data_IF_656925340365
#
_entry.id   IF_656925340365
#
_cell.length_a   1.000
_cell.length_b   1.000
_cell.length_c   1.000
_cell.angle_alpha   90.00
_cell.angle_beta   90.00
_cell.angle_gamma   90.00
#
_symmetry.space_group_name_H-M   'P 1'
#
loop_
_entity.id
_entity.type
_entity.pdbx_description
1 polymer ?
#
# COMPACT_ATOMS: atom_id res chain seq x y z
N UNK A 1 17.73 4.51 -69.11
CA UNK A 1 18.63 3.38 -69.15
C UNK A 1 19.06 2.31 -67.57
N UNK A 2 19.10 1.41 -67.33
CA UNK A 2 19.70 0.87 -66.25
C UNK A 2 21.46 1.01 -66.02
N UNK A 3 21.99 0.89 -64.80
CA UNK A 3 22.23 0.27 -63.80
C UNK A 3 23.58 -0.86 -63.67
N UNK A 4 23.69 -0.48 -62.51
CA UNK A 4 24.88 -1.41 -61.60
C UNK A 4 26.46 -1.39 -62.28
N UNK A 5 27.82 -1.37 -61.61
CA UNK A 5 27.73 -2.73 -60.54
C UNK A 5 28.96 -1.87 -59.75
N UNK A 6 28.65 -2.14 -57.78
CA UNK A 6 29.60 -2.82 -57.27
C UNK A 6 31.50 -2.43 -56.92
N UNK A 7 31.58 -2.30 -55.85
CA UNK A 7 31.75 -2.73 -54.58
C UNK A 7 32.88 -2.63 -53.67
N UNK A 8 33.33 -3.33 -52.55
CA UNK A 8 33.08 -2.61 -51.43
C UNK A 8 34.32 -2.37 -50.52
N UNK A 9 34.41 -1.81 -48.89
CA UNK A 9 34.88 -2.80 -47.98
C UNK A 9 35.43 -1.22 -46.90
N UNK A 10 36.17 -1.56 -45.83
CA UNK A 10 35.56 -1.96 -44.40
C UNK A 10 36.01 -1.19 -43.27
N UNK A 11 35.56 -1.60 -42.10
CA UNK A 11 35.93 -1.68 -40.42
C UNK A 11 35.43 -0.64 -39.76
N UNK A 12 34.66 -0.92 -38.55
CA UNK A 12 35.02 -1.58 -37.19
C UNK A 12 35.81 -0.67 -36.28
N UNK A 13 35.18 0.09 -35.26
CA UNK A 13 35.36 -0.01 -33.66
C UNK A 13 34.03 0.25 -33.54
N UNK A 14 33.40 0.00 -32.33
CA UNK A 14 33.76 -0.68 -30.97
C UNK A 14 33.46 0.90 -30.11
N UNK A 15 32.42 0.92 -29.86
CA UNK A 15 31.47 1.62 -28.94
C UNK A 15 30.63 0.75 -27.91
N UNK A 16 31.66 0.31 -27.67
CA UNK A 16 31.37 0.04 -25.86
C UNK A 16 30.73 1.36 -25.18
N UNK A 17 28.93 1.13 -25.02
CA UNK A 17 28.76 2.37 -24.36
C UNK A 17 28.83 1.50 -22.37
N UNK A 18 30.37 1.79 -22.17
CA UNK A 18 30.15 2.38 -20.98
C UNK A 18 29.52 2.87 -20.15
N UNK A 19 28.63 2.20 -19.22
CA UNK A 19 28.91 2.15 -17.98
C UNK A 19 29.08 3.49 -17.03
N UNK A 20 28.01 4.39 -17.79
CA UNK A 20 27.29 5.28 -16.33
C UNK A 20 26.34 5.02 -16.18
N UNK A 21 26.31 3.74 -15.40
CA UNK A 21 25.27 3.37 -14.25
C UNK A 21 25.79 3.13 -12.86
N UNK A 22 26.95 3.87 -12.34
CA UNK A 22 27.27 4.06 -11.20
C UNK A 22 26.83 5.75 -10.80
N UNK A 23 26.27 5.69 -9.62
CA UNK A 23 26.77 6.59 -9.19
C UNK A 23 24.96 7.93 -8.78
N UNK A 24 23.66 6.89 -9.57
CA UNK A 24 22.34 7.05 -8.91
C UNK A 24 22.58 5.95 -8.18
N UNK A 25 23.79 6.14 -6.88
CA UNK A 25 23.81 5.02 -5.52
C UNK A 25 22.13 5.25 -4.80
N UNK A 26 21.71 4.15 -4.76
CA UNK A 26 20.29 3.83 -4.28
C UNK A 26 20.26 4.44 -3.08
N UNK A 27 19.31 5.62 -2.64
CA UNK A 27 18.75 5.71 -1.53
C UNK A 27 18.49 4.96 -0.43
N UNK A 28 18.25 3.82 -1.28
CA UNK A 28 17.18 2.73 -0.88
C UNK A 28 18.35 1.54 -0.44
N UNK A 29 19.44 1.25 -0.23
CA UNK A 29 20.79 0.47 0.76
C UNK A 29 19.45 0.15 1.88
N UNK A 30 19.81 -0.80 3.09
CA UNK A 30 19.40 -0.81 4.28
C UNK A 30 19.73 0.46 5.27
N UNK A 31 20.69 1.59 4.85
CA UNK A 31 21.03 2.54 5.08
C UNK A 31 20.02 3.15 5.53
N UNK A 32 19.39 3.24 4.48
CA UNK A 32 17.98 4.26 4.30
C UNK A 32 16.40 3.79 4.84
N UNK A 33 16.50 2.98 5.53
CA UNK A 33 15.36 2.69 5.89
C UNK A 33 15.27 3.28 7.11
N UNK A 34 15.58 3.95 7.86
CA UNK A 34 15.34 4.83 9.25
C UNK A 34 14.49 6.57 8.47
N UNK A 35 15.25 6.10 7.04
CA UNK A 35 14.08 8.06 6.30
C UNK A 35 13.09 7.36 6.03
N UNK A 36 13.36 6.33 5.13
CA UNK A 36 11.54 5.79 4.64
C UNK A 36 11.05 5.44 5.72
N UNK A 37 11.32 4.52 6.86
CA UNK A 37 10.00 5.07 7.76
C UNK A 37 9.51 6.40 8.35
N UNK A 38 10.67 7.06 8.72
CA UNK A 38 10.23 8.20 9.25
C UNK A 38 9.45 9.33 8.06
N UNK A 39 9.66 9.07 6.70
CA UNK A 39 9.01 9.68 5.24
C UNK A 39 7.68 9.10 5.82
N UNK A 40 7.48 7.69 5.62
CA UNK A 40 6.15 6.98 6.16
C UNK A 40 5.09 7.32 7.37
N UNK A 41 5.92 7.60 8.47
CA UNK A 41 5.25 8.06 9.77
C UNK A 41 4.87 9.30 9.53
N UNK A 42 5.80 10.56 8.76
CA UNK A 42 4.82 11.90 8.31
C UNK A 42 3.93 11.59 7.43
N UNK A 43 4.28 10.79 6.06
CA UNK A 43 3.39 11.45 5.21
C UNK A 43 1.78 10.44 6.24
N UNK A 44 1.58 9.50 6.58
CA UNK A 44 -0.02 9.63 6.94
C UNK A 44 -0.18 9.74 7.82
N UNK A 45 0.60 10.82 9.26
CA UNK A 45 0.09 11.85 9.68
C UNK A 45 0.04 12.93 9.30
N UNK A 46 0.58 13.38 8.20
CA UNK A 46 -0.03 14.61 7.40
C UNK A 46 -1.33 14.03 6.87
N UNK A 47 -1.77 13.12 6.19
CA UNK A 47 -3.06 12.59 5.59
C UNK A 47 -3.99 12.41 6.68
N UNK A 48 -3.42 11.77 8.02
CA UNK A 48 -4.73 11.95 9.34
C UNK A 48 -5.03 13.50 9.61
N UNK A 49 -4.43 14.40 9.32
CA UNK A 49 -4.98 15.83 9.69
C UNK A 49 -5.32 16.35 8.07
N UNK A 50 -5.14 15.94 7.34
CA UNK A 50 -5.84 16.11 5.53
C UNK A 50 -6.99 15.66 5.80
N UNK A 51 -7.31 14.44 5.65
CA UNK A 51 -8.47 13.93 6.27
C UNK A 51 -9.47 14.00 7.20
N UNK A 52 -9.11 14.64 8.35
CA UNK A 52 -9.34 15.33 9.59
C UNK A 52 -10.26 16.46 8.88
N UNK A 53 -9.42 17.73 8.01
CA UNK A 53 -10.13 18.72 7.60
C UNK A 53 -11.28 18.32 6.67
N UNK A 54 -11.36 17.31 5.78
CA UNK A 54 -12.14 17.13 5.05
C UNK A 54 -13.51 16.66 5.95
N UNK A 55 -13.06 15.95 6.75
CA UNK A 55 -14.26 15.33 7.30
C UNK A 55 -14.97 16.55 8.03
N UNK A 56 -14.68 17.73 8.80
CA UNK A 56 -15.15 19.01 9.24
C UNK A 56 -15.74 19.46 8.02
N UNK A 57 -15.27 19.38 6.79
CA UNK A 57 -15.49 20.73 5.81
C UNK A 57 -17.20 19.46 5.23
N UNK A 58 -17.04 18.25 5.41
CA UNK A 58 -18.22 17.11 5.11
C UNK A 58 -19.36 17.14 6.48
N UNK A 59 -18.82 17.28 7.64
CA UNK A 59 -20.18 17.32 8.49
C UNK A 59 -20.53 18.55 8.62
N UNK A 60 -19.84 19.80 7.99
CA UNK A 60 -20.65 21.34 7.84
C UNK A 60 -21.81 21.04 6.46
N UNK A 61 -21.47 20.12 5.86
CA UNK A 61 -22.48 20.03 4.32
C UNK A 61 -23.74 19.52 5.00
N UNK A 62 -23.31 18.49 5.85
CA UNK A 62 -24.61 17.38 6.36
C UNK A 62 -25.74 18.44 7.32
N UNK A 63 -25.25 19.06 8.18
CA UNK A 63 -26.03 20.37 8.81
C UNK A 63 -26.36 20.90 8.11
N UNK A 64 -26.23 21.92 7.23
CA UNK A 64 -26.60 22.31 5.98
C UNK A 64 -27.76 21.56 5.48
N UNK A 65 -27.80 20.56 4.60
CA UNK A 65 -28.74 19.51 4.06
C UNK A 65 -29.86 19.03 5.37
N UNK A 66 -28.92 18.94 6.85
CA UNK A 66 -31.06 18.51 7.67
C UNK A 66 -31.61 19.96 7.79
N UNK A 67 -30.84 21.47 8.06
CA UNK A 67 -31.36 22.51 7.90
C UNK A 67 -32.39 22.86 6.76
N UNK A 68 -31.69 22.61 5.67
CA UNK A 68 -32.34 22.74 4.34
C UNK A 68 -33.65 21.27 4.73
N UNK A 69 -33.35 20.50 4.85
CA UNK A 69 -35.17 19.03 4.87
C UNK A 69 -35.63 19.74 5.79
N UNK A 70 -35.35 20.35 7.43
CA UNK A 70 -36.46 20.91 8.22
C UNK A 70 -36.57 21.85 7.73
N UNK A 71 -36.39 23.09 6.59
CA UNK A 71 -37.07 23.98 6.50
C UNK A 71 -37.97 23.78 5.31
N UNK A 72 -37.58 22.31 4.20
CA UNK A 72 -38.61 21.64 3.13
C UNK A 72 -39.53 21.06 4.01
N UNK A 73 -39.69 20.81 4.99
CA UNK A 73 -40.71 19.83 6.36
C UNK A 73 -41.25 20.87 6.53
N UNK A 74 -41.21 22.05 7.22
CA UNK A 74 -42.08 22.98 8.03
C UNK A 74 -42.42 23.90 6.64
N UNK A 75 -42.28 23.77 5.03
CA UNK A 75 -43.07 24.58 4.07
C UNK A 75 -44.00 23.13 3.60
N UNK A 76 -44.52 22.27 4.33
CA UNK A 76 -45.35 21.13 4.04
C UNK A 76 -44.91 20.37 2.72
N UNK A 77 -43.12 20.21 2.43
CA UNK A 77 -42.74 19.11 1.52
C UNK A 77 -42.27 17.69 2.19
N UNK A 78 -42.52 16.65 2.11
CA UNK A 78 -41.77 15.65 2.33
C UNK A 78 -41.60 14.73 1.07
N UNK A 79 -40.85 13.42 1.48
CA UNK A 79 -40.95 12.46 0.60
C UNK A 79 -41.84 12.11 -0.48
N UNK A 80 -41.01 12.13 -1.56
CA UNK A 80 -42.10 12.06 -2.86
C UNK A 80 -42.35 13.30 -3.86
N UNK A 81 -41.69 14.40 -2.92
CA UNK A 81 -41.65 15.94 -3.68
C UNK A 81 -40.07 16.03 -4.38
N UNK A 82 -40.49 16.30 -5.29
CA UNK A 82 -38.60 16.41 -6.27
C UNK A 82 -37.57 16.95 -5.52
N UNK A 83 -38.04 18.37 -4.96
CA UNK A 83 -36.99 18.85 -4.26
C UNK A 83 -36.42 18.40 -2.99
N UNK A 84 -37.37 17.70 -1.85
CA UNK A 84 -37.00 17.22 -0.95
C UNK A 84 -36.18 16.03 -1.13
N UNK A 85 -36.34 15.04 -2.06
CA UNK A 85 -35.78 13.75 -2.50
C UNK A 85 -34.36 14.07 -3.33
N UNK A 86 -34.19 15.39 -3.99
CA UNK A 86 -32.57 15.58 -4.36
C UNK A 86 -31.79 16.12 -2.91
N UNK A 87 -32.44 17.00 -2.21
CA UNK A 87 -31.20 16.59 -1.05
C UNK A 87 -31.39 15.79 0.28
N UNK A 88 -31.99 14.69 0.22
CA UNK A 88 -31.79 13.56 0.77
C UNK A 88 -30.97 12.46 0.37
N UNK A 89 -31.07 12.81 -1.19
CA UNK A 89 -29.57 11.91 -2.09
C UNK A 89 -28.93 12.58 -1.69
N UNK A 90 -28.85 13.72 -1.91
CA UNK A 90 -27.31 14.83 -1.83
C UNK A 90 -26.60 14.30 -0.28
N UNK A 91 -27.99 14.51 1.14
CA UNK A 91 -27.44 13.76 2.25
C UNK A 91 -26.74 12.33 2.29
N UNK A 92 -27.24 11.60 1.83
CA UNK A 92 -27.25 9.71 1.52
C UNK A 92 -25.74 9.97 1.07
N UNK A 93 -25.33 10.80 -0.16
CA UNK A 93 -24.00 10.73 -1.13
C UNK A 93 -22.64 11.67 0.33
N UNK A 94 -22.85 12.41 0.57
CA UNK A 94 -22.27 12.93 1.69
C UNK A 94 -21.91 12.09 3.35
N UNK A 95 -23.24 10.86 3.37
CA UNK A 95 -22.63 10.37 4.12
C UNK A 95 -22.08 9.18 3.88
N UNK A 96 -22.22 8.68 3.09
CA UNK A 96 -20.92 7.88 2.58
C UNK A 96 -19.47 7.99 2.07
N UNK A 97 -19.55 9.61 1.90
CA UNK A 97 -18.26 9.98 1.62
C UNK A 97 -17.68 10.50 3.06
N UNK A 98 -18.72 10.58 4.26
CA UNK A 98 -18.25 11.16 4.82
C UNK A 98 -17.73 9.49 6.24
N UNK A 99 -18.08 8.35 5.53
CA UNK A 99 -17.69 6.95 6.09
C UNK A 99 -16.90 6.51 5.63
N UNK A 100 -16.45 6.88 4.16
CA UNK A 100 -15.30 6.66 3.18
C UNK A 100 -13.69 7.37 4.08
N UNK A 101 -14.12 8.76 4.70
CA UNK A 101 -13.25 9.45 4.81
C UNK A 101 -12.48 9.24 6.44
N UNK A 102 -13.75 8.54 7.11
CA UNK A 102 -13.35 8.42 8.15
C UNK A 102 -13.09 6.74 8.17
N UNK A 103 -12.73 5.99 7.58
CA UNK A 103 -12.22 4.82 7.21
C UNK A 103 -10.71 5.53 6.74
N UNK A 104 -10.77 6.33 6.14
CA UNK A 104 -8.88 6.60 5.44
C UNK A 104 -7.97 7.11 7.16
N UNK A 105 -9.47 7.93 8.02
CA UNK A 105 -8.50 8.61 9.00
C UNK A 105 -8.28 7.27 9.89
N UNK A 106 -9.04 6.17 10.14
CA UNK A 106 -8.62 5.51 10.97
C UNK A 106 -7.90 4.34 10.37
N UNK A 107 -7.83 3.99 9.77
CA UNK A 107 -6.20 3.86 8.78
C UNK A 107 -4.92 4.35 9.00
N UNK A 108 -4.89 6.03 8.43
CA UNK A 108 -3.53 6.72 8.37
C UNK A 108 -3.30 6.75 9.96
N UNK A 109 -4.34 6.50 10.81
CA UNK A 109 -3.91 6.54 12.21
C UNK A 109 -3.44 5.67 12.63
N UNK A 110 -3.69 4.39 12.16
CA UNK A 110 -3.31 2.87 12.34
C UNK A 110 -2.32 2.78 11.89
N UNK A 111 -1.47 3.21 10.75
CA UNK A 111 -0.81 3.01 10.27
C UNK A 111 0.64 4.11 10.67
N UNK A 112 0.28 4.73 11.09
CA UNK A 112 1.28 5.52 12.13
C UNK A 112 1.64 4.98 13.78
N UNK A 113 0.56 4.59 14.48
CA UNK A 113 0.57 3.75 15.65
C UNK A 113 1.43 2.38 15.07
N UNK A 114 1.42 1.87 14.14
CA UNK A 114 2.14 0.41 13.84
C UNK A 114 3.27 0.91 13.62
N UNK A 115 3.57 2.17 12.69
CA UNK A 115 4.78 3.06 12.18
C UNK A 115 6.02 3.26 13.12
N UNK A 116 5.17 3.39 14.45
CA UNK A 116 5.69 3.76 15.61
C UNK A 116 6.59 2.56 16.50
N UNK A 117 6.17 1.39 16.55
CA UNK A 117 6.57 0.08 17.70
C UNK A 117 7.31 -0.27 16.09
N UNK A 118 7.72 -0.48 15.07
CA UNK A 118 8.36 -1.57 14.04
C UNK A 118 9.74 -0.38 13.84
N UNK A 119 10.50 -1.82 13.49
CA UNK A 119 11.92 -1.67 13.07
C UNK A 119 11.85 -2.22 11.20
N UNK A 120 11.67 -1.21 10.37
CA UNK A 120 11.69 -1.44 8.98
C UNK A 120 12.40 -3.00 8.81
N UNK A 121 12.40 -3.81 7.81
CA UNK A 121 13.46 -4.91 7.37
C UNK A 121 13.50 -4.76 5.91
N UNK A 122 14.86 -4.64 5.60
CA UNK A 122 15.55 -4.91 4.29
C UNK A 122 15.23 -6.03 3.69
N UNK A 123 14.69 -6.25 2.31
CA UNK A 123 14.83 -7.23 1.44
C UNK A 123 15.85 -7.42 0.77
N UNK A 124 16.92 -8.36 0.74
CA UNK A 124 17.93 -8.21 -0.38
C UNK A 124 17.26 -9.05 -2.19
N UNK A 125 18.25 -8.60 -2.90
CA UNK A 125 17.63 -9.23 -4.24
C UNK A 125 18.07 -10.56 -4.61
N UNK A 126 18.87 -10.93 -4.32
CA UNK A 126 18.92 -12.60 -3.99
C UNK A 126 17.69 -13.12 -3.46
N UNK A 127 17.12 -12.81 -2.36
CA UNK A 127 15.80 -13.20 -2.03
C UNK A 127 14.97 -12.95 -2.70
N UNK A 128 15.15 -11.88 -3.55
CA UNK A 128 13.48 -11.61 -4.18
C UNK A 128 13.89 -12.47 -5.77
N UNK A 129 15.18 -12.79 -6.09
CA UNK A 129 14.93 -13.54 -7.61
C UNK A 129 15.12 -14.73 -7.14
N UNK A 130 15.35 -15.47 -5.85
CA UNK A 130 14.85 -16.86 -5.28
C UNK A 130 13.83 -17.24 -5.60
N UNK A 131 12.51 -15.85 -5.16
CA UNK A 131 11.94 -15.96 -4.76
C UNK A 131 10.80 -16.20 -6.37
N UNK A 132 11.48 -15.53 -7.34
CA UNK A 132 10.44 -15.09 -8.69
C UNK A 132 10.97 -15.92 -9.45
N UNK A 133 12.03 -17.25 -8.87
CA UNK A 133 12.02 -18.59 -9.71
C UNK A 133 11.36 -19.83 -9.83
N UNK A 134 10.43 -19.79 -8.73
CA UNK A 134 9.50 -20.65 -8.02
C UNK A 134 8.15 -20.24 -8.79
N UNK A 135 8.14 -20.99 -10.08
CA UNK A 135 7.10 -20.81 -10.79
C UNK A 135 6.17 -21.07 -9.92
N UNK A 136 4.73 -20.37 -9.84
CA UNK A 136 3.58 -20.21 -8.66
C UNK A 136 2.90 -20.88 -9.22
N UNK A 137 2.83 -22.35 -8.33
CA UNK A 137 0.93 -22.96 -8.55
C UNK A 137 0.04 -22.52 -7.71
N UNK A 138 -0.57 -21.89 -7.90
CA UNK A 138 -1.53 -21.12 -7.28
C UNK A 138 -2.24 -21.93 -6.35
N UNK A 139 -1.39 -22.79 -5.15
CA UNK A 139 -1.90 -23.75 -4.59
C UNK A 139 -1.71 -24.10 -2.77
N UNK A 140 -0.78 -23.37 -2.24
CA UNK A 140 -0.38 -23.56 -1.07
C UNK A 140 -0.13 -22.55 0.08
N UNK A 141 -1.49 -21.69 0.26
CA UNK A 141 -1.86 -20.52 0.85
C UNK A 141 -1.14 -20.94 2.44
N UNK A 142 -0.17 -21.58 2.87
CA UNK A 142 0.17 -22.49 3.80
C UNK A 142 0.87 -21.36 5.01
N UNK A 143 1.29 -19.93 3.90
CA UNK A 143 2.85 -19.47 4.20
C UNK A 143 2.28 -17.81 5.35
N UNK A 144 0.92 -17.22 5.22
CA UNK A 144 0.61 -16.58 6.35
C UNK A 144 1.20 -16.90 7.89
N UNK A 145 1.40 -18.41 8.12
CA UNK A 145 1.51 -18.61 9.41
C UNK A 145 2.89 -18.18 10.24
N UNK A 146 2.98 -17.32 10.89
CA UNK A 146 4.17 -16.85 11.35
C UNK A 146 4.63 -15.37 11.47
N UNK A 147 3.61 -15.11 10.46
CA UNK A 147 3.64 -13.40 10.45
C UNK A 147 3.32 -12.28 11.71
N UNK A 148 4.36 -11.75 12.15
CA UNK A 148 3.85 -10.97 13.46
C UNK A 148 2.70 -9.92 13.53
N UNK A 149 2.25 -9.74 14.42
CA UNK A 149 1.26 -8.77 14.43
C UNK A 149 1.13 -7.46 13.60
N UNK A 150 2.03 -7.27 13.53
CA UNK A 150 2.49 -5.86 12.46
C UNK A 150 4.12 -5.84 11.83
N UNK A 151 4.24 -5.29 11.02
CA UNK A 151 6.20 -4.92 10.48
C UNK A 151 5.99 -4.55 9.30
N UNK A 152 6.99 -4.16 8.27
CA UNK A 152 7.41 -3.09 7.20
C UNK A 152 8.49 -3.81 6.77
N UNK A 153 8.33 -4.56 5.32
CA UNK A 153 8.95 -4.95 4.20
C UNK A 153 9.73 -3.75 3.16
N UNK A 154 11.23 -3.41 3.00
CA UNK A 154 11.11 -2.92 1.82
C UNK A 154 12.01 -3.89 0.84
N UNK A 155 11.99 -3.40 -0.43
CA UNK A 155 12.32 -4.18 -1.02
C UNK A 155 13.81 -3.55 -2.01
N UNK A 156 14.61 -4.79 -2.12
CA UNK A 156 15.97 -3.87 -2.79
C UNK A 156 15.45 -3.66 -4.62
N UNK A 157 14.64 -4.60 -5.13
CA UNK A 157 13.96 -4.57 -6.29
C UNK A 157 12.63 -5.08 -6.04
N UNK A 158 11.58 -4.33 -6.93
CA UNK A 158 9.92 -4.31 -7.19
C UNK A 158 9.58 -5.96 -6.85
N UNK A 159 9.11 -7.13 -6.40
CA UNK A 159 8.99 -8.10 -6.89
C UNK A 159 8.04 -8.55 -6.87
N UNK A 160 7.03 -7.87 -7.84
CA UNK A 160 6.01 -7.95 -8.21
C UNK A 160 5.46 -6.50 -8.77
N UNK A 161 4.47 -6.82 -9.53
CA UNK A 161 3.22 -5.64 -9.56
C UNK A 161 2.20 -5.38 -9.00
N UNK A 162 1.93 -4.40 -8.81
CA UNK A 162 -0.06 -4.24 -8.01
C UNK A 162 -0.96 -3.55 -8.98
N UNK A 163 -1.91 -3.78 -9.34
CA UNK A 163 -3.09 -3.16 -10.17
C UNK A 163 -4.07 -2.94 -9.02
N UNK A 164 -4.41 -1.75 -8.99
CA UNK A 164 -5.57 -1.12 -8.22
C UNK A 164 -6.82 -0.89 -9.43
N UNK A 165 -7.75 -1.41 -8.55
CA UNK A 165 -8.90 -1.43 -9.48
C UNK A 165 -10.13 -0.79 -8.76
N UNK A 166 -10.32 0.24 -8.86
CA UNK A 166 -11.23 0.97 -8.11
C UNK A 166 -12.80 0.48 -8.60
N UNK A 167 -13.63 0.36 -7.71
CA UNK A 167 -15.37 -0.06 -7.66
C UNK A 167 -15.58 0.86 -9.16
N UNK A 168 -16.23 0.74 -10.34
CA UNK A 168 -16.89 1.41 -11.13
C UNK A 168 -16.25 2.17 -11.87
N UNK A 169 -14.47 2.41 -11.31
CA UNK A 169 -13.60 3.45 -11.24
C UNK A 169 -12.67 2.95 -13.07
N UNK A 170 -12.34 3.74 -13.69
CA UNK A 170 -10.94 3.51 -14.64
C UNK A 170 -9.66 2.80 -14.11
N UNK A 171 -9.61 1.55 -14.80
CA UNK A 171 -8.32 0.84 -14.30
C UNK A 171 -6.91 1.16 -14.09
N UNK A 172 -6.60 1.65 -13.23
CA UNK A 172 -5.27 1.82 -12.81
C UNK A 172 -3.81 1.52 -13.13
N UNK A 173 -2.77 2.19 -13.93
CA UNK A 173 -1.73 1.81 -14.49
C UNK A 173 -1.18 0.80 -13.40
N UNK A 174 -0.65 -0.42 -13.84
CA UNK A 174 -0.04 -1.40 -13.17
C UNK A 174 1.21 -0.64 -12.48
N UNK A 175 1.82 -0.73 -11.18
CA UNK A 175 2.48 -0.43 -10.39
C UNK A 175 3.38 -1.24 -9.81
N UNK A 176 4.88 -0.97 -9.74
CA UNK A 176 5.91 -1.63 -8.85
C UNK A 176 5.81 -1.51 -7.75
N UNK A 177 5.83 -2.31 -6.67
CA UNK A 177 5.81 -3.08 -5.13
C UNK A 177 7.45 -2.81 -4.17
N UNK A 178 7.18 -1.59 -3.99
CA UNK A 178 9.08 -1.41 -3.68
C UNK A 178 8.85 -1.73 -1.78
N UNK A 179 7.78 -1.62 -1.20
CA UNK A 179 7.75 -2.21 0.06
C UNK A 179 6.13 -2.61 0.52
N UNK A 180 5.90 -3.12 1.29
CA UNK A 180 4.44 -3.65 1.91
C UNK A 180 4.48 -3.28 3.23
N UNK A 181 3.72 -2.51 3.96
CA UNK A 181 3.09 -2.66 5.65
C UNK A 181 2.32 -3.04 5.78
N UNK A 182 1.91 -4.02 7.08
CA UNK A 182 0.97 -4.71 7.29
C UNK A 182 0.92 -4.77 9.02
N UNK A 183 -0.23 -5.10 9.04
CA UNK A 183 -0.85 -5.31 11.02
C UNK A 183 -2.17 -6.30 11.02
N UNK A 184 -2.26 -6.77 12.11
CA UNK A 184 -3.30 -7.61 12.38
C UNK A 184 -4.30 -6.60 12.83
N UNK A 185 -5.55 -6.64 12.22
CA UNK A 185 -6.95 -6.47 12.60
C UNK A 185 -7.97 -7.08 13.24
N UNK A 186 -8.29 -6.57 14.71
CA UNK A 186 -9.35 -7.76 15.47
C UNK A 186 -10.34 -7.80 14.98
N UNK A 187 -10.72 -8.73 14.84
CA UNK A 187 -12.44 -9.11 14.05
C UNK A 187 -13.14 -8.63 14.77
N UNK A 188 -13.82 -7.32 14.12
CA UNK A 188 -14.99 -6.90 14.64
C UNK A 188 -16.36 -7.71 14.71
N UNK A 189 -16.45 -7.64 15.82
CA UNK A 189 -17.47 -8.37 16.23
C UNK A 189 -18.49 -7.00 16.47
N UNK A 190 -19.81 -6.59 16.03
CA UNK A 190 -19.93 -5.18 17.06
C UNK A 190 -20.29 -5.64 18.53
N UNK A 191 -20.34 -4.21 19.23
CA UNK A 191 -20.54 -3.81 20.99
C UNK A 191 -19.38 -4.47 21.46
N UNK A 192 -19.23 -3.49 22.68
CA UNK A 192 -17.91 -3.22 23.56
C UNK A 192 -18.04 -4.66 24.18
N UNK A 193 -18.91 -5.62 24.35
CA UNK A 193 -19.24 -6.55 24.82
C UNK A 193 -19.13 -8.50 24.87
N UNK A 194 -18.06 -8.68 24.09
CA UNK A 194 -17.86 -9.54 23.16
C UNK A 194 -16.37 -10.11 22.68
N UNK A 195 -15.77 -9.68 23.99
CA UNK A 195 -13.85 -10.11 24.20
C UNK A 195 -13.85 -11.35 24.48
N UNK A 196 -14.83 -12.10 24.95
CA UNK A 196 -14.16 -13.51 25.10
C UNK A 196 -14.99 -14.89 24.20
N UNK A 197 -14.32 -15.09 23.46
CA UNK A 197 -14.70 -16.51 22.41
C UNK A 197 -13.38 -16.29 21.20
N UNK A 198 -11.78 -16.24 21.53
CA UNK A 198 -11.18 -16.10 20.55
C UNK A 198 -10.92 -17.60 19.51
N UNK A 199 -11.93 -17.74 18.94
CA UNK A 199 -11.42 -18.68 17.93
C UNK A 199 -11.87 -18.10 16.49
N UNK A 200 -12.38 -17.06 16.09
CA UNK A 200 -12.35 -16.05 14.49
C UNK A 200 -11.17 -16.06 14.04
N UNK A 201 -11.08 -16.02 12.57
CA UNK A 201 -10.09 -16.23 11.89
C UNK A 201 -9.39 -14.53 11.71
N UNK A 202 -8.08 -14.51 12.55
CA UNK A 202 -7.51 -13.64 12.36
C UNK A 202 -7.66 -12.51 11.24
N UNK A 203 -7.87 -11.21 11.07
CA UNK A 203 -7.54 -10.34 9.66
C UNK A 203 -6.05 -9.67 9.67
N UNK A 204 -5.61 -9.53 8.45
CA UNK A 204 -4.50 -8.32 8.38
C UNK A 204 -4.94 -7.04 7.19
N UNK A 205 -4.32 -6.52 7.26
CA UNK A 205 -4.86 -5.24 6.76
C UNK A 205 -3.04 -5.53 5.68
N UNK A 206 -3.10 -5.22 4.91
CA UNK A 206 -1.77 -5.17 3.98
C UNK A 206 -2.09 -3.91 3.00
N UNK A 207 -0.92 -2.71 3.31
CA UNK A 207 -0.77 -1.63 2.55
C UNK A 207 1.02 -1.88 1.80
N UNK A 208 0.46 -2.05 0.44
CA UNK A 208 1.38 -1.75 -0.71
C UNK A 208 2.18 -0.73 -1.14
N UNK A 209 3.07 -0.60 -0.76
CA UNK A 209 4.20 0.51 -0.94
C UNK A 209 4.87 0.74 -2.62
N UNK A 210 4.37 1.60 -3.38
CA UNK A 210 5.04 2.31 -4.40
C UNK A 210 6.08 3.42 -4.50
N UNK A 211 7.21 3.50 -5.60
CA UNK A 211 7.53 4.68 -5.74
C UNK A 211 6.65 5.55 -7.30
N UNK A 212 6.00 5.07 -7.36
CA UNK A 212 5.10 5.42 -8.25
C UNK A 212 4.42 6.82 -7.64
N UNK A 213 4.82 7.92 -8.84
CA UNK A 213 3.86 8.95 -8.08
C UNK A 213 2.52 9.08 -8.91
N UNK A 214 2.19 7.93 -10.12
CA UNK A 214 1.18 7.92 -10.66
C UNK A 214 -0.64 8.34 -9.48
N UNK A 215 -0.63 8.00 -8.46
CA UNK A 215 -1.14 7.85 -7.75
C UNK A 215 -1.56 8.47 -6.38
N UNK A 216 -0.30 9.54 -6.44
CA UNK A 216 -0.48 10.59 -5.29
C UNK A 216 -1.54 11.68 -5.05
N UNK A 217 -2.41 11.77 -6.68
CA UNK A 217 -3.33 12.54 -6.67
C UNK A 217 -4.76 12.44 -6.07
N UNK A 218 -4.30 10.39 -6.17
CA UNK A 218 -5.62 10.36 -5.76
C UNK A 218 -5.67 9.78 -4.00
N UNK A 219 -4.42 9.77 -3.71
CA UNK A 219 -4.19 9.31 -1.85
C UNK A 219 -4.17 10.30 -0.89
N UNK A 220 -3.93 11.55 -1.18
CA UNK A 220 -4.04 12.46 -0.61
C UNK A 220 -2.72 13.25 -0.57
N UNK A 221 -2.45 14.61 -0.52
CA UNK A 221 -1.13 15.54 -0.90
C UNK A 221 -0.37 15.12 0.48
N UNK A 222 -0.61 14.56 1.71
CA UNK A 222 0.82 13.77 2.69
C UNK A 222 1.49 13.21 2.22
N UNK A 223 1.03 12.34 1.24
CA UNK A 223 1.97 11.53 0.22
C UNK A 223 3.22 12.32 -0.83
N UNK A 224 3.33 13.89 -0.07
CA UNK A 224 4.06 14.61 -1.03
C UNK A 224 5.53 14.44 -0.31
N UNK A 225 5.27 14.21 0.95
CA UNK A 225 6.64 14.11 1.65
C UNK A 225 7.57 12.84 2.07
N UNK A 226 6.73 11.77 1.12
CA UNK A 226 6.90 10.39 1.30
C UNK A 226 7.93 10.01 0.04
N UNK A 227 8.91 9.35 -0.44
CA UNK A 227 9.45 8.55 -0.94
C UNK A 227 8.44 7.46 -1.38
N UNK A 228 7.84 6.73 -0.79
CA UNK A 228 6.64 5.72 -0.69
C UNK A 228 5.30 5.91 -0.60
N UNK A 229 4.60 5.56 -1.35
CA UNK A 229 3.46 6.38 -1.61
C UNK A 229 2.15 4.73 -1.53
N UNK A 230 1.44 4.53 -0.60
CA UNK A 230 0.52 3.57 -0.71
C UNK A 230 -0.41 3.20 -1.95
N UNK A 231 -0.69 2.06 -2.86
CA UNK A 231 -1.42 1.66 -3.37
C UNK A 231 -2.64 1.37 -2.96
N UNK A 232 -2.81 0.68 -1.98
CA UNK A 232 -4.42 0.52 -1.75
C UNK A 232 -3.98 -0.26 -0.61
N UNK A 233 -5.25 -0.56 0.19
CA UNK A 233 -5.24 -1.76 1.45
C UNK A 233 -6.07 -2.67 1.16
N UNK A 234 -6.11 -3.73 1.68
CA UNK A 234 -6.26 -5.16 1.30
C UNK A 234 -6.32 -5.69 2.82
N UNK A 235 -7.64 -6.41 3.27
CA UNK A 235 -8.21 -6.95 4.23
C UNK A 235 -7.86 -8.24 3.86
N UNK A 236 -6.94 -9.40 4.76
CA UNK A 236 -7.00 -10.60 4.43
C UNK A 236 -7.03 -11.34 5.58
N UNK A 237 -7.93 -12.66 5.07
CA UNK A 237 -8.31 -13.21 6.45
C UNK A 237 -7.28 -14.23 6.30
N UNK A 238 -7.04 -14.71 7.43
CA UNK A 238 -5.62 -15.37 7.42
C UNK A 238 -6.29 -17.10 7.70
N UNK A 239 -7.26 -17.42 7.02
CA UNK A 239 -8.01 -18.62 6.75
C UNK A 239 -8.22 -19.09 5.41
N UNK A 240 -7.80 -20.40 4.76
CA UNK A 240 -7.77 -20.89 3.36
C UNK A 240 -9.14 -19.92 2.67
N UNK A 241 -8.61 -19.57 1.53
CA UNK A 241 -9.45 -19.91 -0.14
C UNK A 241 -10.11 -18.60 -0.47
N UNK A 242 -10.32 -17.29 0.47
CA UNK A 242 -11.62 -16.60 0.25
C UNK A 242 -11.01 -14.91 -0.36
N UNK A 243 -10.39 -14.37 0.30
CA UNK A 243 -10.21 -12.84 0.20
C UNK A 243 -8.47 -12.34 -0.13
N UNK A 244 -7.76 -12.94 -0.66
CA UNK A 244 -6.93 -12.22 -1.32
C UNK A 244 -6.86 -11.94 -2.98
N UNK A 245 -7.00 -10.73 -3.26
CA UNK A 245 -7.30 -9.88 -4.70
C UNK A 245 -6.30 -11.46 -5.57
N UNK A 246 -6.53 -11.63 -6.46
CA UNK A 246 -5.42 -12.54 -7.22
C UNK A 246 -4.32 -11.91 -7.94
N UNK A 247 -4.50 -11.06 -8.14
CA UNK A 247 -2.48 -10.19 -8.54
C UNK A 247 -1.95 -9.66 -7.28
N UNK A 248 -2.71 -9.46 -6.07
CA UNK A 248 -1.54 -9.57 -4.99
C UNK A 248 -0.84 -10.97 -4.48
N UNK A 249 -1.51 -11.90 -4.48
CA UNK A 249 -1.10 -13.24 -4.31
C UNK A 249 0.11 -13.24 -4.31
N UNK A 250 0.83 -12.86 -5.31
CA UNK A 250 2.61 -12.86 -5.22
C UNK A 250 2.98 -12.38 -4.05
N UNK A 251 2.51 -11.13 -3.57
CA UNK A 251 3.12 -10.34 -2.63
C UNK A 251 3.01 -11.23 -1.45
N UNK A 252 1.72 -11.13 -1.25
CA UNK A 252 0.82 -12.09 -0.20
C UNK A 252 2.16 -13.36 0.71
N UNK A 253 1.87 -14.22 -0.63
CA UNK A 253 3.09 -15.38 -0.41
C UNK A 253 4.25 -15.04 -0.71
N UNK A 254 5.34 -14.00 -0.76
CA UNK A 254 6.61 -13.80 -0.70
C UNK A 254 6.90 -12.86 0.97
N UNK A 255 5.80 -12.34 1.47
CA UNK A 255 5.82 -11.89 2.55
C UNK A 255 5.42 -13.07 3.73
N UNK A 256 4.80 -13.81 3.61
CA UNK A 256 4.42 -14.89 4.47
C UNK A 256 6.14 -16.06 4.61
N UNK A 257 6.94 -16.37 3.12
CA UNK A 257 7.45 -17.33 3.12
C UNK A 257 8.86 -16.35 3.89
N UNK A 258 8.86 -15.11 3.47
CA UNK A 258 10.21 -13.99 4.81
C UNK A 258 9.75 -14.06 5.95
N UNK A 259 8.88 -13.74 6.27
CA UNK A 259 8.29 -14.01 7.81
C UNK A 259 8.43 -15.16 8.28
N UNK A 260 7.93 -16.60 7.63
CA UNK A 260 8.32 -18.02 8.21
C UNK A 260 9.98 -18.03 8.42
N UNK A 261 11.03 -17.39 7.30
CA UNK A 261 12.07 -17.67 7.26
C UNK A 261 12.91 -17.18 7.78
N UNK A 262 12.52 -15.60 9.17
CA UNK A 262 12.87 -15.14 9.79
C UNK A 262 12.72 -15.80 11.04
N UNK A 263 11.50 -16.40 11.18
CA UNK A 263 10.96 -16.89 12.51
C UNK A 263 11.99 -18.10 12.82
N UNK A 264 11.98 -19.35 11.50
CA UNK A 264 13.09 -20.27 12.14
C UNK A 264 14.19 -20.35 11.87
N UNK A 265 14.74 -18.52 11.40
CA UNK A 265 16.16 -18.38 11.30
C UNK A 265 17.19 -19.22 10.55
N UNK A 266 16.54 -19.53 9.44
CA UNK A 266 16.78 -19.79 7.84
C UNK A 266 17.58 -19.09 7.50
N UNK A 267 17.04 -17.49 7.19
CA UNK A 267 17.45 -16.57 7.06
C UNK A 267 18.31 -15.96 7.83
N UNK A 268 20.22 -16.50 8.07
CA UNK A 268 20.85 -15.65 8.84
C UNK A 268 21.11 -14.72 8.29
N UNK A 269 21.32 -13.48 9.05
CA UNK A 269 21.63 -12.41 8.95
C UNK A 269 22.83 -12.52 8.88
N UNK A 270 23.81 -12.38 8.11
CA UNK A 270 25.30 -12.40 7.66
C UNK A 270 25.64 -11.33 8.63
N UNK A 271 25.94 -11.44 9.66
CA UNK A 271 26.82 -11.02 10.21
C UNK A 271 28.56 -10.72 9.60
N UNK A 272 28.52 -10.08 8.87
CA UNK A 272 30.16 -9.82 7.88
C UNK A 272 30.21 -8.68 6.77
N UNK A 273 29.66 -7.50 7.15
CA UNK A 273 29.81 -6.36 6.58
C UNK A 273 29.64 -5.06 7.85
N UNK A 274 29.90 -5.11 9.09
CA UNK A 274 29.96 -4.07 9.91
C UNK A 274 31.31 -5.07 10.63
N UNK A 275 32.42 -4.97 10.09
CA UNK A 275 33.65 -4.63 10.19
C UNK A 275 34.36 -3.64 9.65
N UNK A 276 34.71 -2.77 10.21
CA UNK A 276 35.33 -1.99 11.13
C UNK A 276 35.04 -0.87 11.04
N UNK A 277 33.68 0.32 12.09
CA UNK A 277 34.09 1.48 12.76
C UNK A 277 34.54 1.89 13.89
N UNK A 278 35.72 1.08 14.42
CA UNK A 278 36.65 1.37 15.08
C UNK A 278 37.66 1.55 14.61
N UNK A 279 38.55 2.86 15.13
CA UNK A 279 39.87 3.24 13.98
C UNK A 279 39.87 3.72 12.53
N UNK A 280 40.10 4.77 12.60
CA UNK A 280 40.71 6.33 12.35
C UNK A 280 40.10 7.05 11.77
#
# INVERSE_FOLDING_TARGET
>A
MSSKHRTPRPGRRGRTHGRRKGNRARPWLSIGLPRIHRELAQAYRDLSVEWTAYLDMVGARDSAYEAELDALTDAGRGPGDADFDEVAAQQLDNDYLCRMLGGNLMHSTTAVEVLQSLTPVWVPEAVNDALASIEVSAGDARSLTGIGESGLFVFSKSPIRARESLPGGPTMPEVDVDGVLWWTKPTEHGGVSQAVTNDGPRRLMLAPLTRSRDLQWLRGDGWRSSTLTEVTCFDVTTVRGADVPGPLWPCVELLARIGTALEHNSLRYTAGSITTLDAA
#
